data_IF_909976152187
#
_entry.id   IF_909976152187
#
_cell.length_a   1.000
_cell.length_b   1.000
_cell.length_c   1.000
_cell.angle_alpha   90.00
_cell.angle_beta   90.00
_cell.angle_gamma   90.00
#
_symmetry.space_group_name_H-M   'P 1'
#
loop_
_entity.id
_entity.type
_entity.pdbx_description
1 polymer ?
#
# COMPACT_ATOMS: atom_id res chain seq x y z
N UNK A 1 -13.68 -1.99 20.77
CA UNK A 1 -14.01 -0.55 20.69
C UNK A 1 -12.65 0.06 20.36
N UNK A 2 -12.82 0.37 18.78
CA UNK A 2 -11.72 1.03 18.18
C UNK A 2 -11.45 2.45 18.90
N UNK A 3 -9.86 2.10 19.06
CA UNK A 3 -9.32 2.79 20.52
C UNK A 3 -8.78 4.34 19.11
N UNK A 4 -9.49 5.70 19.53
CA UNK A 4 -9.90 6.48 19.18
C UNK A 4 -8.20 7.13 19.03
N UNK A 5 -7.68 8.16 18.37
CA UNK A 5 -6.68 8.75 17.73
C UNK A 5 -6.44 10.01 18.26
N UNK A 6 -5.81 10.22 19.03
CA UNK A 6 -5.03 11.63 19.93
C UNK A 6 -4.11 11.91 18.71
N UNK A 7 -3.35 11.98 17.61
CA UNK A 7 -2.41 12.63 17.00
C UNK A 7 -2.71 11.42 15.53
N UNK A 8 -2.52 12.36 14.43
CA UNK A 8 -2.14 11.76 13.02
C UNK A 8 -1.44 12.30 12.14
N UNK A 9 -0.28 11.34 11.79
CA UNK A 9 0.72 11.69 10.66
C UNK A 9 0.26 11.67 9.73
N UNK A 10 0.56 13.39 8.97
CA UNK A 10 0.46 13.67 7.85
C UNK A 10 1.57 14.60 7.27
N UNK A 11 1.63 14.60 5.88
CA UNK A 11 2.88 15.13 5.27
C UNK A 11 4.05 14.62 5.37
N UNK A 12 3.97 13.14 5.90
CA UNK A 12 5.38 12.38 5.95
C UNK A 12 6.11 12.36 4.71
N UNK A 13 5.65 12.47 3.38
CA UNK A 13 6.01 12.12 1.83
C UNK A 13 6.73 13.28 1.85
N UNK A 14 6.48 14.94 2.64
CA UNK A 14 7.04 16.09 2.48
C UNK A 14 6.23 16.53 0.40
N UNK A 15 5.20 15.98 0.50
CA UNK A 15 4.29 16.50 -1.13
C UNK A 15 4.68 15.61 -2.24
N UNK A 16 6.17 14.52 -2.32
CA UNK A 16 6.62 13.86 -2.96
C UNK A 16 5.66 12.58 -2.74
N UNK A 17 5.39 12.09 -4.07
CA UNK A 17 5.62 10.73 -4.31
C UNK A 17 6.61 9.64 -4.46
N UNK A 18 6.52 8.46 -4.43
CA UNK A 18 8.01 7.88 -4.51
C UNK A 18 7.86 7.89 -6.10
N UNK A 19 9.41 7.69 -6.74
CA UNK A 19 9.73 7.98 -8.11
C UNK A 19 10.32 6.49 -8.49
N UNK A 20 10.10 6.17 -9.62
CA UNK A 20 11.16 5.03 -9.91
C UNK A 20 12.66 5.19 -9.28
N UNK A 21 12.91 3.75 -8.77
CA UNK A 21 14.56 4.03 -8.42
C UNK A 21 14.46 4.86 -6.82
N UNK A 22 13.65 5.26 -6.27
CA UNK A 22 13.91 5.92 -5.00
C UNK A 22 14.09 5.15 -3.94
N UNK A 23 12.95 3.97 -4.22
CA UNK A 23 12.85 2.53 -2.74
C UNK A 23 14.00 1.81 -3.20
N UNK A 24 14.74 1.11 -4.64
CA UNK A 24 15.83 0.32 -4.65
C UNK A 24 17.24 1.01 -3.91
N UNK A 25 17.42 2.76 -4.58
CA UNK A 25 18.50 3.54 -3.82
C UNK A 25 18.13 3.41 -2.36
N UNK A 26 17.10 3.61 -1.98
CA UNK A 26 16.99 3.99 0.02
C UNK A 26 17.27 2.62 0.07
N UNK A 27 16.50 1.48 -0.02
CA UNK A 27 17.05 0.30 0.36
C UNK A 27 18.59 -0.40 0.23
N UNK A 28 19.31 0.09 -1.59
CA UNK A 28 19.89 0.13 -1.27
C UNK A 28 21.53 0.50 -0.11
N UNK A 29 21.10 1.83 -0.15
CA UNK A 29 21.96 2.80 1.09
C UNK A 29 21.79 2.11 2.88
N UNK A 30 20.63 1.56 2.88
CA UNK A 30 19.97 0.95 4.39
C UNK A 30 21.11 -0.30 4.33
N UNK A 31 21.33 -0.95 3.50
CA UNK A 31 21.74 -2.20 3.68
C UNK A 31 23.11 -1.92 3.83
N UNK A 32 23.83 -0.74 3.12
CA UNK A 32 25.29 -0.24 3.15
C UNK A 32 25.87 0.04 4.61
N UNK A 33 24.76 0.95 5.44
CA UNK A 33 24.67 1.48 6.28
C UNK A 33 23.24 1.63 7.28
N UNK A 34 22.22 1.16 8.09
CA UNK A 34 21.75 1.13 8.73
C UNK A 34 21.12 2.80 9.07
N UNK A 35 22.14 3.21 9.76
CA UNK A 35 22.50 4.49 10.03
C UNK A 35 21.74 5.48 9.42
N UNK A 36 22.25 5.60 8.10
CA UNK A 36 22.37 6.55 6.81
C UNK A 36 21.56 7.71 6.82
N UNK A 37 20.00 7.44 7.55
CA UNK A 37 19.28 9.00 7.91
C UNK A 37 19.35 9.64 8.93
N UNK A 38 20.24 9.26 9.28
CA UNK A 38 21.25 9.57 10.88
C UNK A 38 22.33 10.83 10.64
N UNK A 39 23.20 10.77 9.17
CA UNK A 39 24.61 10.86 8.60
C UNK A 39 24.18 12.24 8.19
N UNK A 40 25.54 13.26 8.40
CA UNK A 40 25.43 14.84 7.55
C UNK A 40 25.83 14.35 6.01
N UNK A 41 25.86 13.28 5.70
CA UNK A 41 26.41 13.00 4.14
C UNK A 41 25.20 12.44 3.23
N UNK A 42 23.83 12.22 4.15
CA UNK A 42 23.19 11.83 3.61
C UNK A 42 22.64 12.19 1.93
N UNK A 43 22.08 13.95 1.62
CA UNK A 43 21.80 14.12 0.62
C UNK A 43 22.86 13.77 -0.34
N UNK A 44 23.80 13.62 -0.03
CA UNK A 44 24.90 12.77 -1.05
C UNK A 44 25.08 11.83 -1.57
N UNK A 45 24.72 10.50 -0.74
CA UNK A 45 24.77 9.49 -0.97
C UNK A 45 23.94 8.61 -1.55
N UNK A 46 22.34 9.73 -1.15
CA UNK A 46 20.83 9.50 -2.15
C UNK A 46 21.06 10.33 -3.48
N UNK A 47 22.11 11.49 -3.10
CA UNK A 47 21.84 12.16 -4.62
C UNK A 47 20.72 13.29 -4.61
N UNK A 48 19.85 13.70 -3.90
CA UNK A 48 18.62 14.46 -3.78
C UNK A 48 18.70 14.98 -2.22
N UNK A 49 17.80 16.06 -2.35
CA UNK A 49 17.43 17.29 -1.38
C UNK A 49 17.39 16.57 -0.46
N UNK A 50 17.39 17.70 0.21
CA UNK A 50 16.78 17.28 1.99
C UNK A 50 15.76 16.38 2.36
N UNK A 51 14.68 17.77 1.57
CA UNK A 51 13.30 17.32 1.84
C UNK A 51 12.86 15.72 0.78
N UNK A 52 13.40 15.27 0.08
CA UNK A 52 14.00 14.07 -1.00
C UNK A 52 14.30 13.23 0.18
N UNK A 53 15.16 13.19 0.67
CA UNK A 53 15.83 12.52 1.54
C UNK A 53 14.49 11.63 2.81
N UNK A 54 14.13 12.91 3.09
CA UNK A 54 12.79 12.57 3.90
C UNK A 54 11.98 11.82 3.76
N UNK A 55 11.48 12.12 2.10
CA UNK A 55 10.39 11.85 1.45
C UNK A 55 11.11 9.97 1.49
N UNK A 56 12.14 10.01 1.17
CA UNK A 56 12.20 8.32 0.99
C UNK A 56 12.42 7.62 1.82
N UNK A 57 12.63 8.15 3.12
CA UNK A 57 12.97 7.43 3.84
C UNK A 57 11.48 6.84 4.44
N UNK A 58 10.71 7.85 4.33
CA UNK A 58 9.29 7.78 4.59
C UNK A 58 8.38 6.62 4.04
N UNK A 59 9.01 6.65 2.17
CA UNK A 59 8.24 5.79 1.69
C UNK A 59 8.92 4.47 1.90
N UNK A 60 10.27 4.11 1.68
CA UNK A 60 10.44 2.80 3.04
C UNK A 60 10.03 2.08 4.17
N UNK A 61 9.18 2.85 5.21
CA UNK A 61 7.86 2.60 6.27
C UNK A 61 7.05 2.35 5.54
N UNK A 62 6.59 3.59 5.20
CA UNK A 62 5.08 3.27 4.88
C UNK A 62 4.73 2.17 4.03
N UNK A 63 5.51 1.63 2.87
CA UNK A 63 5.25 0.44 2.29
C UNK A 63 6.17 -0.71 3.06
N UNK A 64 6.75 -0.51 4.26
CA UNK A 64 6.65 -2.07 4.50
C UNK A 64 8.49 -2.36 4.34
N UNK A 65 8.98 -1.99 2.98
CA UNK A 65 10.47 -2.21 3.06
C UNK A 65 11.34 -1.68 4.44
N UNK A 66 11.08 -1.31 4.83
CA UNK A 66 12.08 -0.82 6.17
C UNK A 66 11.26 -0.73 7.38
N UNK A 67 11.68 -0.55 8.72
CA UNK A 67 11.69 -0.48 9.60
C UNK A 67 12.60 0.40 10.42
N UNK A 68 11.74 1.32 11.37
CA UNK A 68 12.75 1.83 12.12
C UNK A 68 12.91 1.60 14.03
N UNK A 69 14.03 1.22 13.70
CA UNK A 69 14.52 0.29 15.02
C UNK A 69 15.54 1.59 15.62
N UNK A 70 15.20 1.49 17.44
CA UNK A 70 15.67 2.38 18.09
C UNK A 70 16.93 1.53 18.43
N UNK A 71 18.21 1.86 18.59
CA UNK A 71 19.29 1.37 19.23
C UNK A 71 20.16 2.49 20.48
N UNK A 72 20.98 1.51 20.96
CA UNK A 72 22.06 2.26 21.78
C UNK A 72 20.76 3.14 23.30
N UNK A 73 19.58 1.65 24.01
CA UNK A 73 18.70 2.79 24.57
C UNK A 73 17.97 4.05 23.99
N UNK A 74 17.50 3.62 22.97
CA UNK A 74 16.40 4.80 22.50
C UNK A 74 17.41 6.01 21.62
N UNK A 75 19.15 6.25 21.86
CA UNK A 75 19.73 7.57 21.46
C UNK A 75 19.73 7.47 19.85
N UNK A 76 20.36 6.60 19.27
CA UNK A 76 20.18 6.10 17.65
C UNK A 76 18.91 5.62 16.99
N UNK A 77 18.96 6.24 15.97
CA UNK A 77 17.79 5.56 15.25
C UNK A 77 18.70 4.83 13.63
N UNK A 78 18.07 3.65 13.87
CA UNK A 78 18.44 3.01 12.72
C UNK A 78 17.04 3.01 11.51
N UNK A 79 17.31 2.57 10.36
CA UNK A 79 16.79 1.96 9.27
C UNK A 79 17.02 0.42 9.02
N UNK A 80 15.97 -0.68 9.24
CA UNK A 80 16.22 -2.14 8.85
C UNK A 80 15.60 -2.31 8.07
N UNK A 81 16.03 -3.20 6.66
CA UNK A 81 15.20 -4.14 6.17
C UNK A 81 14.12 -5.09 6.60
N UNK A 82 13.05 -4.90 6.74
CA UNK A 82 11.85 -6.33 7.46
C UNK A 82 12.61 -7.45 6.68
N UNK A 83 12.43 -8.50 7.61
CA UNK A 83 13.21 -9.65 7.22
C UNK A 83 11.69 -10.51 6.26
N UNK A 84 10.71 -10.09 6.49
CA UNK A 84 9.89 -11.33 6.14
C UNK A 84 9.42 -10.27 4.46
N UNK A 85 9.80 -9.04 4.83
CA UNK A 85 8.94 -8.85 2.98
C UNK A 85 10.32 -7.77 2.10
N UNK A 86 11.16 -6.59 3.05
CA UNK A 86 12.16 -5.66 2.39
C UNK A 86 12.93 -6.74 1.76
N UNK A 87 13.66 -7.81 2.64
CA UNK A 87 14.69 -8.45 2.20
C UNK A 87 14.18 -10.05 1.39
N UNK A 88 12.61 -10.18 0.88
CA UNK A 88 12.56 -10.97 -0.34
C UNK A 88 12.65 -10.24 -1.34
N UNK A 89 11.70 -8.80 -1.35
CA UNK A 89 12.04 -8.13 -2.45
C UNK A 89 13.19 -7.66 -3.27
N UNK A 90 14.07 -7.50 -2.05
CA UNK A 90 15.44 -6.85 -2.46
C UNK A 90 16.65 -8.25 -3.07
N UNK A 91 15.77 -9.28 -3.01
CA UNK A 91 16.69 -10.82 -3.82
C UNK A 91 15.88 -11.01 -4.74
N UNK A 92 14.28 -11.16 -5.12
CA UNK A 92 14.06 -11.80 -5.94
C UNK A 92 13.50 -10.24 -6.96
N UNK A 93 13.19 -8.97 -6.40
CA UNK A 93 12.79 -7.95 -7.47
C UNK A 93 13.41 -6.51 -7.36
N UNK A 94 14.66 -6.51 -7.32
CA UNK A 94 15.65 -5.49 -6.59
C UNK A 94 15.28 -3.89 -7.67
N UNK A 95 14.59 -3.99 -8.56
CA UNK A 95 14.72 -3.10 -9.26
C UNK A 95 12.98 -2.67 -9.70
N UNK A 96 11.89 -3.02 -8.08
CA UNK A 96 10.52 -3.36 -8.58
C UNK A 96 9.99 -2.86 -9.90
N UNK A 97 9.94 -3.93 -10.58
CA UNK A 97 9.98 -4.44 -12.41
C UNK A 97 8.23 -4.95 -12.39
N UNK A 98 8.34 -6.09 -11.50
CA UNK A 98 7.16 -6.82 -11.29
C UNK A 98 5.98 -5.86 -11.22
N UNK A 99 5.22 -6.53 -11.04
CA UNK A 99 3.63 -5.48 -10.93
C UNK A 99 3.24 -6.30 -9.97
N UNK A 100 3.41 -7.24 -9.72
CA UNK A 100 3.08 -8.23 -8.45
C UNK A 100 3.85 -7.74 -7.44
N UNK A 101 4.53 -7.17 -7.55
CA UNK A 101 5.55 -6.48 -6.24
C UNK A 101 5.26 -5.16 -6.10
N UNK A 102 4.79 -3.95 -6.93
CA UNK A 102 3.98 -2.99 -7.08
C UNK A 102 2.19 -3.30 -6.08
N UNK A 103 1.18 -4.27 -6.66
CA UNK A 103 0.25 -4.37 -5.34
C UNK A 103 0.88 -4.59 -4.18
N UNK A 104 2.08 -5.17 -3.75
CA UNK A 104 2.05 -5.36 -2.34
C UNK A 104 2.91 -4.32 -1.63
N UNK A 105 3.54 -3.24 -2.50
CA UNK A 105 3.63 -1.90 -1.75
C UNK A 105 2.37 -1.20 -2.22
N UNK A 106 1.46 -1.54 -2.57
CA UNK A 106 0.51 -0.81 -2.42
C UNK A 106 -0.64 -0.98 -1.19
N UNK A 107 -0.70 -2.62 -0.65
CA UNK A 107 -1.40 -3.28 0.00
C UNK A 107 -0.80 -2.49 1.32
N UNK A 108 0.53 -2.55 1.63
CA UNK A 108 1.29 -2.37 2.58
C UNK A 108 0.94 -0.67 2.88
N UNK A 109 1.25 -0.02 1.92
CA UNK A 109 0.88 1.79 1.81
C UNK A 109 -1.09 1.77 2.54
N UNK A 110 -1.62 1.12 2.19
CA UNK A 110 -3.35 1.77 2.72
C UNK A 110 -3.42 0.42 3.94
N UNK A 111 -2.66 -0.64 4.42
CA UNK A 111 -2.92 -0.79 5.48
C UNK A 111 -2.14 -0.16 6.44
N UNK A 112 -1.54 0.89 6.43
CA UNK A 112 -0.40 1.12 7.34
C UNK A 112 -1.36 2.59 7.70
N UNK A 113 -1.89 2.04 8.93
CA UNK A 113 -2.44 3.76 9.58
C UNK A 113 -2.08 4.15 10.62
N UNK A 114 -0.84 3.99 10.79
CA UNK A 114 0.01 4.84 11.62
C UNK A 114 1.12 5.78 10.45
N UNK A 115 1.49 5.63 9.33
CA UNK A 115 2.12 6.29 8.60
C UNK A 115 1.23 7.33 7.46
N UNK A 116 0.09 6.20 6.77
CA UNK A 116 -0.73 6.41 5.89
C UNK A 116 -1.62 6.43 5.94
N UNK A 117 -2.42 7.48 7.54
CA UNK A 117 -3.93 7.52 7.22
C UNK A 117 -4.96 7.93 6.35
N UNK A 118 -4.42 8.91 5.56
CA UNK A 118 -5.37 9.54 4.61
C UNK A 118 -5.41 8.29 3.43
N UNK A 119 -4.74 7.34 2.75
CA UNK A 119 -4.72 6.17 1.97
C UNK A 119 -5.19 5.28 2.28
N UNK A 120 -5.36 5.44 4.33
CA UNK A 120 -5.81 3.84 4.39
C UNK A 120 -7.65 4.13 4.49
N UNK A 121 -8.02 5.60 4.87
CA UNK A 121 -8.95 6.38 4.69
C UNK A 121 -9.61 6.48 2.94
N UNK A 122 -9.21 6.67 2.42
CA UNK A 122 -9.76 6.69 1.23
C UNK A 122 -9.69 5.34 0.45
N UNK A 123 -8.75 4.10 0.35
CA UNK A 123 -8.87 2.99 0.36
C UNK A 123 -10.58 2.20 1.03
N UNK A 124 -10.13 1.84 2.14
CA UNK A 124 -10.37 1.04 2.88
C UNK A 124 -12.26 1.49 3.51
N UNK A 125 -12.83 2.89 3.51
CA UNK A 125 -13.28 3.61 4.33
C UNK A 125 -14.71 4.77 3.27
N UNK A 126 -13.88 5.44 2.87
CA UNK A 126 -14.31 6.01 1.38
C UNK A 126 -14.94 5.21 0.41
N UNK A 127 -16.62 5.34 0.38
CA UNK A 127 -17.31 4.42 -0.64
C UNK A 127 -17.53 5.31 -1.52
N UNK A 128 -17.03 6.42 -2.35
CA UNK A 128 -17.52 6.82 -3.35
C UNK A 128 -16.63 6.18 -4.34
N UNK A 129 -17.59 6.00 -5.76
CA UNK A 129 -16.75 5.41 -6.29
C UNK A 129 -16.47 6.46 -7.73
N UNK A 130 -17.47 7.47 -7.97
CA UNK A 130 -17.17 8.62 -9.05
C UNK A 130 -16.89 9.76 -7.87
N UNK A 131 -15.74 10.48 -8.23
CA UNK A 131 -15.62 11.28 -6.75
C UNK A 131 -14.92 12.99 -8.07
N UNK A 132 -14.95 13.96 -7.19
CA UNK A 132 -14.06 15.06 -7.46
C UNK A 132 -13.14 15.24 -6.10
N UNK A 133 -11.67 15.97 -6.34
CA UNK A 133 -10.96 16.31 -5.43
C UNK A 133 -11.03 16.77 -4.23
N UNK A 134 -12.52 17.68 -4.54
CA UNK A 134 -13.30 18.39 -3.26
C UNK A 134 -13.70 17.24 -2.58
N UNK A 135 -14.75 16.71 -3.12
CA UNK A 135 -15.89 15.88 -2.49
C UNK A 135 -14.70 14.97 -1.72
N UNK A 136 -14.06 14.24 -2.32
CA UNK A 136 -12.67 13.06 -1.88
C UNK A 136 -12.31 13.91 -0.62
N UNK A 137 -11.96 14.81 -0.83
CA UNK A 137 -11.17 15.32 0.91
C UNK A 137 -12.12 15.72 1.80
N UNK A 138 -13.48 16.71 1.42
CA UNK A 138 -14.49 16.55 2.63
C UNK A 138 -14.87 15.48 3.51
N UNK A 139 -15.44 14.52 2.41
CA UNK A 139 -15.45 12.96 2.97
C UNK A 139 -14.62 12.24 3.44
N UNK A 140 -13.15 12.38 3.44
CA UNK A 140 -12.21 11.57 3.93
C UNK A 140 -12.12 12.37 5.10
N UNK A 141 -11.83 14.02 5.34
CA UNK A 141 -11.49 14.55 6.36
C UNK A 141 -13.07 14.24 7.55
N UNK A 142 -13.95 14.11 6.87
CA UNK A 142 -14.55 13.58 7.55
C UNK A 142 -14.50 12.14 8.73
N UNK A 143 -14.21 11.38 8.33
CA UNK A 143 -14.05 10.45 8.25
C UNK A 143 -12.83 10.02 9.15
N UNK A 144 -11.61 10.74 9.13
CA UNK A 144 -10.71 11.11 9.49
C UNK A 144 -11.19 11.48 10.98
N UNK A 145 -12.15 12.64 11.18
CA UNK A 145 -12.88 13.32 12.50
C UNK A 145 -13.35 12.49 13.41
N UNK A 146 -13.77 11.53 13.15
CA UNK A 146 -14.93 10.51 13.57
C UNK A 146 -14.13 9.49 14.29
N UNK A 147 -12.55 9.15 13.93
CA UNK A 147 -11.51 8.41 14.28
C UNK A 147 -10.97 9.47 15.29
N UNK A 148 -10.64 10.41 15.57
CA UNK A 148 -9.94 11.59 16.29
C UNK A 148 -10.50 11.28 17.67
N UNK A 149 -10.29 11.84 19.11
CA UNK A 149 -10.51 11.84 19.92
C UNK A 149 -11.06 13.36 19.91
N UNK A 150 -11.96 13.57 20.90
CA UNK A 150 -12.79 14.28 21.04
C UNK A 150 -11.90 15.76 21.61
N UNK A 151 -11.89 17.48 20.66
CA UNK A 151 -10.72 18.26 21.39
C UNK A 151 -9.51 18.34 20.61
N UNK A 152 -9.21 17.02 19.72
CA UNK A 152 -7.82 16.80 19.10
C UNK A 152 -8.15 17.12 17.56
N UNK A 153 -6.76 17.75 17.35
CA UNK A 153 -6.94 18.99 15.83
C UNK A 153 -5.48 18.22 14.95
N UNK A 154 -5.93 18.09 13.54
CA UNK A 154 -4.70 18.58 12.58
C UNK A 154 -4.64 19.11 11.66
N UNK A 155 -3.69 19.39 10.62
CA UNK A 155 -3.25 20.65 10.00
C UNK A 155 -3.91 20.16 8.95
N UNK A 156 -5.21 20.74 8.50
CA UNK A 156 -6.42 20.75 7.34
C UNK A 156 -5.42 20.61 6.18
N UNK A 157 -4.89 21.45 5.78
CA UNK A 157 -3.88 21.46 4.89
C UNK A 157 -2.76 20.05 4.34
N UNK A 158 -2.18 20.14 5.47
CA UNK A 158 -1.01 18.85 5.32
C UNK A 158 -2.02 17.59 4.70
N UNK A 159 -3.50 17.61 5.20
CA UNK A 159 -4.79 16.56 4.92
C UNK A 159 -4.76 16.28 3.67
N UNK A 160 -5.16 17.48 2.69
CA UNK A 160 -5.64 18.44 1.68
C UNK A 160 -4.48 17.73 0.93
N UNK A 161 -2.92 18.29 1.14
CA UNK A 161 -1.90 17.55 0.43
C UNK A 161 -1.67 16.16 0.19
N UNK A 162 -2.13 15.19 0.96
CA UNK A 162 -1.85 14.22 1.30
C UNK A 162 -2.69 13.41 0.04
N UNK A 163 -4.33 14.05 0.14
CA UNK A 163 -5.47 13.53 -0.26
C UNK A 163 -4.95 13.77 -1.76
N UNK A 164 -4.23 15.05 -2.34
CA UNK A 164 -3.42 15.54 -3.54
C UNK A 164 -2.72 14.17 -4.19
N UNK A 165 -1.64 13.87 -3.33
CA UNK A 165 -0.82 12.73 -3.20
C UNK A 165 -1.41 10.89 -3.95
N UNK A 166 -2.23 11.34 -3.01
CA UNK A 166 -3.35 10.01 -3.86
C UNK A 166 -3.58 10.06 -4.70
N UNK A 167 -4.27 10.80 -5.61
CA UNK A 167 -4.77 11.19 -6.92
C UNK A 167 -3.46 11.18 -7.57
N UNK A 168 -2.32 11.74 -7.49
CA UNK A 168 -1.37 12.20 -8.53
C UNK A 168 -0.70 10.43 -8.21
N UNK A 169 -0.34 9.61 -7.31
CA UNK A 169 0.28 8.14 -7.17
C UNK A 169 -0.43 7.35 -7.96
N UNK A 170 -2.14 7.68 -8.32
CA UNK A 170 -2.52 6.38 -8.83
C UNK A 170 -3.23 7.05 -10.25
N UNK A 171 -2.59 7.91 -10.63
CA UNK A 171 -3.27 8.65 -12.04
C UNK A 171 -2.05 8.92 -12.58
N UNK A 172 -1.87 8.49 -14.06
CA UNK A 172 -1.24 8.96 -15.08
C UNK A 172 -1.36 10.57 -15.22
N UNK A 173 -0.93 11.05 -15.08
CA UNK A 173 -0.81 12.65 -15.41
C UNK A 173 0.08 13.15 -16.30
N UNK A 174 -0.72 12.80 -17.66
CA UNK A 174 -0.23 13.12 -19.07
C UNK A 174 0.16 13.79 -19.71
N UNK A 175 0.31 15.32 -18.79
CA UNK A 175 1.30 16.38 -19.45
C UNK A 175 1.61 17.12 -18.36
N UNK A 176 3.00 16.80 -17.63
CA UNK A 176 3.71 17.89 -16.83
C UNK A 176 4.60 18.38 -17.73
N UNK A 177 4.75 19.73 -17.42
CA UNK A 177 5.18 20.83 -17.89
C UNK A 177 6.98 20.80 -17.60
N UNK A 178 6.79 20.12 -16.50
CA UNK A 178 8.37 19.89 -16.01
C UNK A 178 9.05 18.46 -15.85
N UNK A 179 9.99 18.45 -16.73
CA UNK A 179 10.53 17.25 -16.54
C UNK A 179 10.71 16.61 -15.27
N UNK A 180 10.73 16.83 -14.17
CA UNK A 180 11.16 16.81 -12.72
C UNK A 180 9.77 16.23 -11.90
N UNK A 181 8.42 16.53 -12.36
CA UNK A 181 7.40 16.18 -12.13
C UNK A 181 6.98 15.02 -13.22
N UNK A 182 7.21 14.68 -14.17
CA UNK A 182 6.94 13.74 -15.82
C UNK A 182 7.15 12.46 -15.06
N UNK A 183 8.14 12.01 -13.93
CA UNK A 183 8.49 11.10 -13.38
C UNK A 183 6.92 10.20 -12.47
N UNK A 184 6.12 9.56 -13.44
CA UNK A 184 5.16 8.80 -12.38
C UNK A 184 5.56 8.01 -11.45
N UNK A 185 4.96 8.15 -10.43
CA UNK A 185 4.76 7.13 -9.56
C UNK A 185 4.47 5.62 -10.20
N UNK A 186 5.19 4.62 -10.07
CA UNK A 186 5.10 3.38 -10.48
C UNK A 186 3.74 2.73 -10.27
N UNK A 187 3.19 3.11 -8.83
CA UNK A 187 1.73 2.61 -8.63
C UNK A 187 0.86 2.99 -9.39
N UNK A 188 0.64 4.12 -10.33
CA UNK A 188 -0.14 3.93 -11.95
C UNK A 188 -0.19 3.03 -12.73
N UNK A 189 0.54 2.28 -12.62
CA UNK A 189 0.42 1.00 -13.11
C UNK A 189 -0.87 0.30 -13.01
N UNK A 190 -0.73 0.27 -11.71
CA UNK A 190 -1.64 -0.31 -10.43
C UNK A 190 -3.49 -0.44 -11.40
N UNK A 191 -3.77 0.74 -12.31
CA UNK A 191 -4.90 0.66 -12.85
C UNK A 191 -5.96 0.91 -11.58
N UNK A 192 -5.96 1.64 -10.59
CA UNK A 192 -7.14 1.32 -9.20
C UNK A 192 -7.37 2.61 -9.23
N UNK A 193 -6.94 3.89 -9.83
CA UNK A 193 -7.34 5.19 -10.33
C UNK A 193 -7.38 5.36 -11.31
N UNK A 194 -8.83 5.98 -12.07
CA UNK A 194 -8.72 6.56 -13.27
C UNK A 194 -9.16 7.74 -13.47
N UNK A 195 -8.77 9.12 -14.32
CA UNK A 195 -9.38 10.34 -14.62
C UNK A 195 -10.38 9.95 -15.67
N UNK A 196 -11.45 10.48 -15.35
CA UNK A 196 -12.49 10.88 -16.11
C UNK A 196 -12.16 10.94 -17.92
N UNK A 197 -12.75 10.85 -18.93
CA UNK A 197 -12.67 11.10 -19.88
C UNK A 197 -13.36 12.31 -20.54
N UNK A 198 -15.11 12.38 -19.62
CA UNK A 198 -15.70 13.28 -20.02
C UNK A 198 -15.73 14.43 -19.03
N UNK A 199 -15.20 14.96 -17.87
CA UNK A 199 -14.71 15.55 -16.44
C UNK A 199 -13.05 15.13 -16.02
N UNK A 200 -12.59 16.15 -16.71
CA UNK A 200 -10.91 16.35 -16.12
C UNK A 200 -10.66 16.55 -14.44
N UNK A 201 -11.79 17.26 -14.10
CA UNK A 201 -11.97 17.01 -12.85
C UNK A 201 -12.39 15.89 -11.79
N UNK A 202 -12.63 14.63 -12.24
CA UNK A 202 -13.60 13.84 -11.66
C UNK A 202 -12.59 12.39 -12.41
N UNK A 203 -12.61 11.64 -10.78
CA UNK A 203 -11.77 10.29 -10.76
C UNK A 203 -13.09 9.40 -10.78
N UNK A 204 -12.52 8.22 -11.23
CA UNK A 204 -13.19 6.82 -10.23
C UNK A 204 -12.10 5.75 -10.09
N UNK A 205 -12.88 4.97 -9.03
CA UNK A 205 -11.94 4.23 -8.43
C UNK A 205 -12.78 2.84 -9.41
N UNK A 206 -11.30 2.18 -9.91
CA UNK A 206 -11.04 0.97 -10.58
C UNK A 206 -10.59 -0.15 -10.43
N UNK A 207 -11.44 -1.30 -10.84
CA UNK A 207 -10.62 -2.83 -10.54
C UNK A 207 -9.30 -3.06 -11.39
N UNK A 208 -8.18 -3.49 -10.93
CA UNK A 208 -7.35 -4.08 -11.53
C UNK A 208 -7.60 -4.25 -12.74
N UNK A 209 -6.99 -4.49 -14.06
CA UNK A 209 -6.79 -5.71 -15.29
C UNK A 209 -6.74 -7.24 -14.51
N UNK A 210 -7.51 -8.07 -14.98
CA UNK A 210 -7.37 -9.16 -14.95
C UNK A 210 -5.65 -10.11 -15.10
N UNK A 211 -4.80 -9.53 -16.32
CA UNK A 211 -3.60 -10.09 -16.35
C UNK A 211 -2.62 -9.68 -15.41
N UNK A 212 -2.95 -8.04 -14.85
CA UNK A 212 -1.98 -7.48 -14.02
C UNK A 212 -2.48 -7.80 -12.32
N UNK A 213 -3.36 -8.15 -11.84
CA UNK A 213 -3.11 -8.68 -10.76
C UNK A 213 -3.54 -10.41 -10.57
N UNK A 214 -2.19 -10.74 -10.18
CA UNK A 214 -2.00 -12.27 -9.95
C UNK A 214 -2.98 -12.76 -8.49
N UNK A 215 -3.34 -13.78 -9.05
CA UNK A 215 -4.15 -14.48 -7.84
C UNK A 215 -3.22 -14.52 -6.47
N UNK A 216 -1.88 -14.73 -6.68
CA UNK A 216 -1.21 -14.73 -5.70
C UNK A 216 -1.02 -13.34 -4.60
N UNK A 217 -1.32 -12.74 -5.40
CA UNK A 217 -1.38 -10.79 -4.44
C UNK A 217 -2.50 -10.75 -3.76
N UNK A 218 -3.99 -11.43 -4.66
CA UNK A 218 -4.66 -11.65 -4.00
C UNK A 218 -4.42 -12.38 -2.58
N UNK A 219 -3.44 -13.89 -2.89
CA UNK A 219 -3.66 -15.14 -1.87
C UNK A 219 -2.80 -14.09 -0.15
N UNK A 220 -2.41 -13.44 -0.93
CA UNK A 220 -0.98 -12.70 0.04
C UNK A 220 -1.83 -11.64 1.17
N UNK A 221 -2.74 -10.67 0.30
CA UNK A 221 -3.18 -9.84 1.14
C UNK A 221 -4.65 -10.78 2.16
N UNK A 222 -4.91 -11.74 1.84
CA UNK A 222 -5.96 -12.19 2.78
C UNK A 222 -5.04 -12.86 3.86
N UNK A 223 -4.04 -13.55 3.95
CA UNK A 223 -2.94 -14.22 4.57
C UNK A 223 -2.60 -13.57 5.68
N UNK A 224 -1.97 -12.30 5.44
CA UNK A 224 -2.15 -10.49 6.20
C UNK A 224 -2.98 -10.65 7.18
N UNK A 225 -3.83 -10.99 6.60
CA UNK A 225 -5.40 -10.33 7.60
C UNK A 225 -5.70 -11.57 8.57
N UNK A 226 -5.41 -12.66 7.78
CA UNK A 226 -5.49 -14.14 9.33
C UNK A 226 -4.84 -14.33 10.12
N UNK A 227 -5.16 -14.49 11.04
CA UNK A 227 -4.27 -14.39 13.13
C UNK A 227 -3.78 -16.17 12.44
N UNK A 228 -2.79 -16.37 13.47
CA UNK A 228 -2.44 -17.35 13.45
C UNK A 228 -3.36 -18.96 14.33
N UNK A 229 -4.59 -18.40 14.70
CA UNK A 229 -4.96 -18.95 15.20
C UNK A 229 -6.62 -19.61 14.14
N UNK A 230 -6.81 -18.48 13.35
CA UNK A 230 -8.07 -18.22 12.67
C UNK A 230 -7.59 -18.50 11.18
N UNK A 231 -7.63 -19.79 10.20
CA UNK A 231 -7.30 -19.69 9.47
C UNK A 231 -8.52 -19.65 8.25
N UNK A 232 -9.45 -19.02 8.56
CA UNK A 232 -10.59 -18.43 8.12
C UNK A 232 -11.18 -17.36 7.81
N UNK A 233 -12.05 -16.54 6.44
CA UNK A 233 -12.50 -15.86 6.28
C UNK A 233 -13.46 -16.00 5.79
N UNK A 234 -14.70 -14.81 6.25
CA UNK A 234 -16.22 -14.89 5.20
C UNK A 234 -15.99 -14.03 3.94
N UNK A 235 -16.05 -14.33 2.66
CA UNK A 235 -16.18 -13.61 1.53
C UNK A 235 -16.86 -12.23 2.04
N UNK A 236 -17.51 -12.03 2.53
CA UNK A 236 -18.64 -10.44 3.29
C UNK A 236 -17.05 -9.90 3.77
N UNK A 237 -16.52 -10.47 4.37
CA UNK A 237 -14.97 -9.62 5.55
C UNK A 237 -13.84 -9.77 3.85
N UNK A 238 -14.08 -10.41 3.44
CA UNK A 238 -12.98 -9.88 1.94
C UNK A 238 -13.98 -9.01 1.21
N UNK A 239 -14.75 -8.68 1.01
CA UNK A 239 -15.45 -7.70 0.21
C UNK A 239 -15.70 -6.44 0.81
N UNK A 240 -16.29 -6.61 2.02
CA UNK A 240 -16.52 -5.03 3.27
C UNK A 240 -15.17 -4.64 3.86
N UNK A 241 -14.57 -5.45 4.99
CA UNK A 241 -13.93 -5.56 5.64
C UNK A 241 -12.33 -4.83 5.43
N UNK A 242 -11.93 -3.85 6.28
CA UNK A 242 -10.82 -2.85 5.93
C UNK A 242 -9.74 -3.57 6.09
N UNK A 243 -8.93 -3.19 5.17
CA UNK A 243 -7.45 -4.37 4.66
C UNK A 243 -7.42 -5.57 3.70
N UNK A 244 -8.70 -6.10 3.13
CA UNK A 244 -9.19 -6.73 2.17
C UNK A 244 -9.43 -6.59 1.07
N UNK A 245 -9.17 -7.68 0.07
CA UNK A 245 -9.05 -7.42 -1.33
C UNK A 245 -10.19 -6.46 -1.85
N UNK A 246 -11.36 -6.75 -1.41
CA UNK A 246 -12.36 -5.86 -1.87
C UNK A 246 -12.04 -4.19 -1.42
N UNK A 247 -11.17 -3.91 -1.02
CA UNK A 247 -11.15 -2.73 -0.41
C UNK A 247 -10.12 -2.32 -1.02
N UNK A 248 -8.83 -2.85 -0.86
CA UNK A 248 -7.69 -2.55 -1.36
C UNK A 248 -7.25 -2.61 -2.54
N UNK A 249 -7.98 -3.54 -3.42
CA UNK A 249 -8.23 -3.53 -5.09
C UNK A 249 -9.38 -3.08 -5.79
N UNK A 250 -9.97 -2.59 -4.74
CA UNK A 250 -11.25 -1.96 -5.44
C UNK A 250 -12.45 -3.12 -6.15
N UNK A 251 -12.25 -4.51 -6.04
CA UNK A 251 -12.77 -5.43 -6.13
C UNK A 251 -14.22 -5.75 -6.03
N UNK A 252 -14.78 -6.14 -7.02
CA UNK A 252 -16.20 -6.81 -6.63
C UNK A 252 -16.92 -7.77 -6.32
N UNK A 253 -17.79 -8.21 -5.75
CA UNK A 253 -17.84 -10.05 -5.41
C UNK A 253 -17.63 -10.63 -6.52
N UNK A 254 -18.07 -10.65 -7.61
CA UNK A 254 -17.87 -11.61 -8.58
C UNK A 254 -16.26 -11.19 -9.17
N UNK A 255 -15.60 -10.34 -9.04
CA UNK A 255 -13.58 -10.77 -8.70
C UNK A 255 -13.49 -11.12 -8.56
N UNK A 256 -13.66 -11.06 -6.61
CA UNK A 256 -13.25 -11.98 -5.59
C UNK A 256 -13.70 -13.38 -5.65
N UNK A 257 -14.80 -13.66 -6.31
CA UNK A 257 -15.01 -15.21 -6.45
C UNK A 257 -14.51 -16.39 -7.42
N UNK A 258 -13.95 -14.77 -8.49
CA UNK A 258 -13.47 -15.22 -9.55
C UNK A 258 -11.65 -16.03 -9.29
N UNK A 259 -11.02 -15.02 -8.07
CA UNK A 259 -9.92 -15.33 -7.86
C UNK A 259 -10.08 -16.50 -6.77
N UNK A 260 -10.84 -16.28 -6.16
CA UNK A 260 -11.14 -17.86 -4.71
C UNK A 260 -11.41 -18.69 -5.76
N UNK A 261 -12.03 -19.04 -6.79
CA UNK A 261 -12.11 -20.29 -7.59
C UNK A 261 -10.85 -20.68 -8.22
N UNK A 262 -10.13 -19.93 -8.35
CA UNK A 262 -8.52 -19.99 -9.38
C UNK A 262 -7.59 -20.64 -8.52
N UNK A 263 -7.80 -20.05 -7.08
CA UNK A 263 -6.84 -20.27 -5.90
C UNK A 263 -7.55 -21.49 -5.32
N UNK A 264 -8.42 -21.86 -5.34
CA UNK A 264 -9.00 -23.49 -4.91
C UNK A 264 -8.48 -24.35 -5.73
N UNK A 265 -8.88 -23.99 -6.99
CA UNK A 265 -8.32 -24.60 -8.53
C UNK A 265 -6.80 -25.42 -8.19
N UNK A 266 -6.07 -24.20 -7.39
CA UNK A 266 -4.41 -24.22 -7.75
C UNK A 266 -4.43 -24.70 -5.92
N UNK A 267 -4.97 -25.00 -5.15
CA UNK A 267 -4.98 -26.03 -3.67
C UNK A 267 -4.77 -24.93 -3.04
N UNK A 268 -4.37 -24.17 -3.18
CA UNK A 268 -4.11 -22.89 -1.58
C UNK A 268 -5.59 -22.73 -0.59
N UNK A 269 -7.03 -22.88 -1.01
CA UNK A 269 -7.84 -22.91 -0.04
C UNK A 269 -8.74 -23.62 -0.56
N UNK A 270 -10.04 -23.82 0.83
CA UNK A 270 -11.31 -24.52 0.37
C UNK A 270 -12.36 -23.59 0.45
N UNK A 271 -13.34 -23.52 0.00
CA UNK A 271 -14.46 -22.49 0.08
C UNK A 271 -15.83 -23.68 0.57
N UNK A 272 -16.43 -23.35 1.96
CA UNK A 272 -17.43 -23.94 2.42
C UNK A 272 -18.62 -22.78 1.93
N UNK A 273 -19.90 -23.49 1.45
CA UNK A 273 -20.96 -22.39 1.16
C UNK A 273 -22.18 -23.39 1.45
N UNK A 274 -22.48 -23.13 2.88
CA UNK A 274 -23.57 -23.45 4.24
C UNK A 274 -23.92 -22.34 4.41
N UNK A 275 -25.13 -22.50 4.41
CA UNK A 275 -26.61 -21.82 4.90
C UNK A 275 -26.33 -20.65 4.76
N UNK A 276 -25.61 -19.71 3.81
CA UNK A 276 -25.97 -18.59 3.79
C UNK A 276 -24.35 -17.56 4.45
N UNK A 277 -23.39 -18.60 5.00
CA UNK A 277 -22.59 -18.00 5.31
C UNK A 277 -21.10 -18.79 4.14
N UNK A 278 -20.72 -17.91 3.56
CA UNK A 278 -19.69 -18.51 2.60
C UNK A 278 -17.98 -17.90 2.96
N UNK A 279 -17.57 -19.39 3.53
CA UNK A 279 -16.36 -19.23 4.32
C UNK A 279 -15.09 -19.80 3.31
N UNK A 280 -13.78 -19.00 3.65
CA UNK A 280 -12.80 -19.20 2.96
C UNK A 280 -12.02 -19.58 3.50
N UNK A 281 -11.49 -21.04 3.81
CA UNK A 281 -9.95 -21.53 4.44
C UNK A 281 -8.80 -21.47 4.12
N UNK A 282 -8.03 -21.26 4.38
CA UNK A 282 -6.71 -21.23 3.55
C UNK A 282 -6.11 -22.18 3.74
N UNK A 283 -5.77 -23.22 3.04
CA UNK A 283 -4.98 -24.65 3.52
C UNK A 283 -3.62 -24.45 3.83
N UNK A 284 -3.23 -25.16 4.87
CA UNK A 284 -1.95 -25.31 5.48
C UNK A 284 -1.58 -23.42 6.05
N UNK A 285 -0.54 -23.75 6.92
CA UNK A 285 0.28 -22.72 7.59
C UNK A 285 0.81 -21.66 6.14
N UNK A 286 0.47 -20.95 4.83
CA UNK A 286 1.58 -20.03 4.56
C UNK A 286 1.52 -19.02 4.54
N UNK A 287 2.56 -18.75 5.37
CA UNK A 287 3.04 -16.86 5.74
C UNK A 287 3.12 -16.13 4.19
N UNK A 288 2.86 -15.06 4.55
CA UNK A 288 2.77 -14.25 3.49
C UNK A 288 4.18 -14.69 3.01
N UNK A 289 5.18 -14.29 3.43
CA UNK A 289 6.73 -14.40 2.13
C UNK A 289 7.18 -15.80 1.78
N UNK A 290 5.96 -17.23 2.08
CA UNK A 290 6.20 -17.94 1.51
C UNK A 290 5.38 -17.84 0.12
N UNK A 291 4.22 -16.84 -0.41
CA UNK A 291 3.52 -16.87 -0.97
C UNK A 291 4.45 -15.97 -2.01
N UNK A 292 5.15 -15.37 -1.41
CA UNK A 292 5.89 -14.19 -2.54
C UNK A 292 6.75 -14.92 -2.86
N UNK A 293 7.86 -15.67 -2.25
CA UNK A 293 9.01 -16.61 -3.08
C UNK A 293 8.23 -17.70 -3.82
N UNK A 294 6.95 -18.32 -3.93
CA UNK A 294 6.63 -19.21 -4.80
C UNK A 294 6.19 -17.99 -6.24
N UNK A 295 5.54 -17.12 -6.21
CA UNK A 295 6.12 -16.17 -6.74
C UNK A 295 6.51 -16.04 -7.95
N UNK A 296 7.92 -15.68 -7.25
CA UNK A 296 9.28 -14.99 -7.65
C UNK A 296 9.99 -16.42 -8.61
N UNK A 297 9.51 -17.37 -7.69
CA UNK A 297 10.23 -18.84 -8.48
C UNK A 297 9.69 -19.17 -9.93
N UNK A 298 8.24 -19.72 -9.66
CA UNK A 298 7.50 -19.04 -10.91
C UNK A 298 7.50 -18.34 -12.29
N UNK A 299 7.64 -17.44 -11.78
CA UNK A 299 8.15 -16.38 -12.64
C UNK A 299 9.34 -16.08 -13.32
N UNK A 300 10.61 -16.66 -12.62
CA UNK A 300 11.82 -17.02 -13.46
C UNK A 300 11.80 -18.14 -14.08
N UNK A 301 10.90 -18.94 -14.26
CA UNK A 301 10.64 -20.05 -15.24
C UNK A 301 10.17 -19.60 -16.77
N UNK A 302 8.83 -18.85 -16.38
CA UNK A 302 8.34 -18.10 -17.53
C UNK A 302 9.22 -17.36 -18.79
#
# INVERSE_FOLDING_TARGET
MTTRLKKVKLKGNESFNFREGWLRKGMRCVEDDESLFSRDNVMEQLGVGSKMVKSIRYWLQATGLCEEQYRNSGRARAQVITANFGAVIQEKDPYFDDIFTLFLLHYHIVANEALCMPWYIFFNEYEGQDFTKENMISVCKELLVKKMEEGCSFSEKSFEDDCSSIIRMYTNSGNVEDPEESLACPLAALGLLQRSQRNKNAYSKSMPSRESLDKLAVLYVITCNLSEVKNSVSIDDLLNAPNNIGKVFNLSRVAINNYLDQLRIAGYLTINRTAGLDMVYVESPMKPQDIMTEYYTKAQVR
#
